data_IF_835048781954
#
_entry.id   IF_835048781954
#
_cell.length_a   1.000
_cell.length_b   1.000
_cell.length_c   1.000
_cell.angle_alpha   90.00
_cell.angle_beta   90.00
_cell.angle_gamma   90.00
#
_symmetry.space_group_name_H-M   'P 1'
#
loop_
_entity.id
_entity.type
_entity.pdbx_description
1 polymer ?
#
# COMPACT_ATOMS: atom_id res chain seq x y z
N UNK A 1 25.89 7.13 6.10
CA UNK A 1 25.20 6.91 4.80
C UNK A 1 26.10 5.67 3.58
N UNK A 2 27.44 5.96 3.77
CA UNK A 2 28.34 5.56 2.68
C UNK A 2 28.78 3.71 3.17
N UNK A 3 28.95 3.33 4.12
CA UNK A 3 28.63 1.69 4.67
C UNK A 3 27.69 1.04 4.29
N UNK A 4 25.92 1.77 3.89
CA UNK A 4 24.81 0.78 4.16
C UNK A 4 24.31 0.93 2.70
N UNK A 5 25.45 2.17 1.79
CA UNK A 5 24.15 2.34 0.55
C UNK A 5 24.33 1.08 -0.70
N UNK A 6 25.49 0.39 -0.54
CA UNK A 6 25.60 -1.13 -1.34
C UNK A 6 24.08 -1.74 -1.10
N UNK A 7 24.25 -1.81 0.37
CA UNK A 7 22.48 -2.55 0.71
C UNK A 7 21.09 -2.07 0.48
N UNK A 8 21.42 -0.78 0.42
CA UNK A 8 20.03 0.23 0.17
C UNK A 8 20.03 0.14 -1.26
N UNK A 9 21.01 -0.04 -2.24
CA UNK A 9 21.31 0.00 -3.40
C UNK A 9 21.00 -1.62 -4.22
N UNK A 10 21.30 -2.81 -3.38
CA UNK A 10 20.29 -3.85 -3.95
C UNK A 10 19.36 -4.15 -3.43
N UNK A 11 18.44 -3.51 -2.63
CA UNK A 11 17.65 -3.72 -2.26
C UNK A 11 16.52 -3.13 -3.10
N UNK A 12 16.61 -1.28 -3.84
CA UNK A 12 16.27 -0.81 -5.00
C UNK A 12 16.77 -1.63 -6.16
N UNK A 13 17.71 -2.09 -6.34
CA UNK A 13 17.82 -2.41 -7.97
C UNK A 13 16.77 -3.81 -7.70
N UNK A 14 16.59 -4.47 -7.05
CA UNK A 14 15.94 -6.46 -6.91
C UNK A 14 14.44 -5.77 -6.69
N UNK A 15 13.78 -4.80 -6.13
CA UNK A 15 12.52 -4.13 -6.15
C UNK A 15 12.15 -3.32 -7.70
N UNK A 16 12.77 -2.58 -7.75
CA UNK A 16 12.92 -2.17 -9.45
C UNK A 16 12.98 -2.86 -10.28
N UNK A 17 13.40 -4.39 -10.75
CA UNK A 17 13.33 -5.58 -11.41
C UNK A 17 12.09 -6.36 -11.34
N UNK A 18 11.44 -6.69 -10.26
CA UNK A 18 10.29 -6.83 -10.04
C UNK A 18 9.02 -5.70 -10.32
N UNK A 19 9.14 -4.16 -10.46
CA UNK A 19 8.22 -3.71 -10.77
C UNK A 19 8.38 -3.57 -12.06
N UNK A 20 9.72 -3.43 -12.77
CA UNK A 20 9.62 -3.19 -14.10
C UNK A 20 8.78 -4.41 -14.90
N UNK A 21 9.12 -5.87 -14.76
CA UNK A 21 8.80 -7.05 -14.85
C UNK A 21 7.41 -7.00 -14.79
N UNK A 22 6.67 -6.41 -13.72
CA UNK A 22 5.44 -6.60 -13.54
C UNK A 22 4.39 -5.21 -14.18
N UNK A 23 5.00 -4.21 -14.36
CA UNK A 23 4.19 -2.95 -15.14
C UNK A 23 4.57 -2.97 -16.45
N UNK A 24 3.94 -2.97 -17.52
CA UNK A 24 4.44 -2.40 -18.95
C UNK A 24 3.91 -0.94 -19.23
N UNK A 25 4.77 -0.74 -19.79
CA UNK A 25 4.21 0.83 -20.53
C UNK A 25 4.22 0.92 -22.09
N UNK A 26 2.44 1.46 -22.32
CA UNK A 26 2.51 1.77 -23.58
C UNK A 26 2.62 3.12 -24.06
N UNK A 27 3.98 2.89 -24.69
CA UNK A 27 4.07 4.61 -24.74
C UNK A 27 3.58 5.14 -26.33
N UNK A 28 3.01 5.81 -26.19
CA UNK A 28 1.58 6.60 -26.29
C UNK A 28 2.01 7.57 -27.36
N UNK A 29 3.21 8.31 -26.28
CA UNK A 29 3.53 9.98 -26.39
C UNK A 29 4.99 9.85 -26.79
N UNK A 30 5.65 9.91 -27.87
CA UNK A 30 7.36 9.69 -28.08
C UNK A 30 8.06 10.80 -27.02
N UNK A 31 7.42 11.31 -26.82
CA UNK A 31 8.34 13.20 -26.18
C UNK A 31 8.42 13.05 -25.07
N UNK A 32 9.73 13.65 -24.42
CA UNK A 32 10.54 13.23 -22.85
C UNK A 32 9.19 14.25 -22.43
N UNK A 33 9.12 14.29 -21.09
CA UNK A 33 8.42 14.67 -19.91
C UNK A 33 9.55 15.40 -19.02
N UNK A 34 9.31 16.99 -19.25
CA UNK A 34 9.91 17.66 -18.69
C UNK A 34 9.49 18.32 -16.97
N UNK A 35 10.74 18.14 -16.07
CA UNK A 35 9.72 18.74 -14.98
C UNK A 35 9.70 19.85 -15.00
N UNK A 36 9.03 21.15 -14.94
CA UNK A 36 8.94 22.57 -15.30
C UNK A 36 9.90 23.56 -13.88
N UNK A 37 10.62 24.15 -14.04
CA UNK A 37 11.06 24.99 -13.22
C UNK A 37 10.41 26.06 -12.65
N UNK A 38 10.38 26.57 -11.29
CA UNK A 38 9.58 27.35 -11.05
C UNK A 38 10.57 28.56 -10.55
N UNK A 39 9.78 29.58 -10.25
CA UNK A 39 10.35 30.93 -10.19
C UNK A 39 10.51 31.33 -8.81
N UNK A 40 11.81 31.90 -8.28
CA UNK A 40 11.80 32.05 -6.81
C UNK A 40 11.02 32.55 -5.66
N UNK A 41 9.63 33.05 -6.52
CA UNK A 41 8.85 34.00 -5.67
C UNK A 41 7.43 34.28 -6.23
N UNK A 42 7.05 33.93 -7.84
CA UNK A 42 6.57 34.20 -8.53
C UNK A 42 5.45 32.81 -9.19
N UNK A 43 4.58 32.97 -10.13
CA UNK A 43 4.08 31.57 -10.70
C UNK A 43 4.83 32.40 -11.79
N UNK A 44 4.91 30.51 -13.07
CA UNK A 44 5.65 30.57 -13.95
C UNK A 44 4.44 31.56 -14.77
N UNK A 45 5.05 32.06 -16.24
CA UNK A 45 4.21 32.94 -17.09
C UNK A 45 4.32 32.05 -18.43
N UNK A 46 3.41 31.98 -19.80
CA UNK A 46 3.39 31.94 -20.74
C UNK A 46 2.61 33.52 -21.23
N UNK A 47 3.77 33.91 -22.19
CA UNK A 47 2.91 35.13 -23.00
C UNK A 47 3.00 34.55 -24.28
N UNK A 48 1.46 35.19 -25.19
CA UNK A 48 1.03 35.20 -26.42
C UNK A 48 2.21 35.17 -27.58
N UNK A 49 2.91 35.94 -27.16
CA UNK A 49 3.89 36.75 -28.41
C UNK A 49 5.70 35.42 -28.18
N UNK A 50 5.62 34.63 -27.73
CA UNK A 50 6.48 34.18 -27.08
C UNK A 50 6.32 32.58 -27.31
N UNK A 51 5.09 32.03 -26.70
CA UNK A 51 5.06 30.75 -25.87
C UNK A 51 5.83 30.09 -25.22
N UNK A 52 6.87 30.84 -24.70
CA UNK A 52 7.67 30.45 -23.50
C UNK A 52 7.75 30.42 -22.10
N UNK A 53 7.27 29.53 -21.00
CA UNK A 53 7.45 29.98 -19.96
C UNK A 53 8.59 30.35 -19.58
N UNK A 54 8.24 31.54 -18.37
CA UNK A 54 9.31 32.47 -18.30
C UNK A 54 8.41 32.91 -16.36
N UNK A 55 9.83 33.28 -15.71
CA UNK A 55 9.24 34.34 -14.86
C UNK A 55 9.77 35.77 -14.73
N UNK A 56 8.40 36.60 -14.76
CA UNK A 56 7.96 37.41 -14.94
C UNK A 56 8.36 38.51 -14.06
N UNK A 57 9.86 39.62 -13.98
CA UNK A 57 10.05 40.39 -13.24
C UNK A 57 10.81 39.56 -11.68
N UNK A 58 11.07 38.27 -11.96
CA UNK A 58 11.28 37.08 -10.74
C UNK A 58 12.66 36.66 -11.49
N UNK A 59 13.43 35.77 -10.62
CA UNK A 59 14.43 34.58 -10.65
C UNK A 59 13.94 33.21 -11.13
N UNK A 60 14.35 32.64 -12.29
CA UNK A 60 14.40 31.43 -12.57
C UNK A 60 14.92 30.61 -10.89
N UNK A 61 14.28 29.73 -10.02
CA UNK A 61 14.89 28.94 -8.85
C UNK A 61 16.12 28.10 -9.42
N UNK A 62 16.80 28.17 -8.85
CA UNK A 62 18.10 27.86 -8.74
C UNK A 62 18.44 26.16 -8.83
N UNK A 63 17.18 25.87 -7.88
CA UNK A 63 17.18 24.57 -7.60
C UNK A 63 15.76 23.97 -7.71
N UNK A 64 15.64 22.58 -7.88
CA UNK A 64 14.19 22.25 -7.75
C UNK A 64 14.68 21.14 -7.09
N UNK A 65 13.24 20.53 -6.17
CA UNK A 65 13.22 19.59 -4.89
C UNK A 65 11.81 19.10 -5.30
N UNK A 66 12.22 17.56 -4.57
CA UNK A 66 10.69 16.70 -4.62
C UNK A 66 11.21 16.25 -2.87
N UNK A 67 9.83 16.75 -2.20
CA UNK A 67 10.56 16.47 -0.64
C UNK A 67 11.72 17.82 -0.16
N UNK A 68 12.56 16.76 0.36
CA UNK A 68 14.00 16.93 1.06
C UNK A 68 15.28 16.60 -0.35
N UNK A 69 14.82 16.13 -1.59
CA UNK A 69 15.89 15.19 -2.74
C UNK A 69 16.21 16.71 -3.56
N UNK A 70 16.80 17.09 -3.82
CA UNK A 70 17.39 17.98 -5.19
C UNK A 70 16.95 16.70 -6.61
N UNK A 71 16.35 17.37 -7.51
CA UNK A 71 16.03 17.03 -8.69
C UNK A 71 17.09 17.68 -9.90
N UNK A 72 18.07 16.20 -9.92
CA UNK A 72 19.13 16.49 -11.26
C UNK A 72 18.00 17.54 -12.33
N UNK A 73 19.05 18.35 -12.75
CA UNK A 73 19.09 19.41 -13.71
C UNK A 73 18.65 18.82 -14.66
N UNK A 74 19.25 17.71 -15.38
CA UNK A 74 18.54 17.32 -16.74
C UNK A 74 17.66 16.48 -17.21
N UNK A 75 16.53 16.49 -16.02
CA UNK A 75 15.17 16.41 -16.04
C UNK A 75 14.32 17.60 -15.53
N UNK A 76 15.00 18.67 -15.83
CA UNK A 76 14.49 19.87 -15.38
C UNK A 76 14.29 20.81 -16.86
N UNK A 77 13.38 21.64 -17.21
CA UNK A 77 12.67 21.96 -18.65
C UNK A 77 13.47 23.15 -17.97
N UNK A 78 13.21 24.20 -19.76
CA UNK A 78 14.26 25.13 -19.44
C UNK A 78 13.20 26.77 -18.78
N UNK A 79 14.38 27.61 -18.51
CA UNK A 79 14.00 28.62 -17.88
C UNK A 79 14.23 30.04 -17.84
N UNK A 80 13.39 31.02 -18.25
CA UNK A 80 13.91 32.30 -18.88
C UNK A 80 13.60 33.17 -17.66
N UNK A 81 14.26 34.32 -17.78
CA UNK A 81 13.55 35.87 -16.53
C UNK A 81 13.04 36.53 -17.74
N UNK A 82 12.43 37.46 -17.69
CA UNK A 82 11.50 38.36 -18.21
C UNK A 82 11.89 40.04 -17.91
N UNK A 83 12.76 40.78 -17.81
CA UNK A 83 12.20 41.99 -17.70
C UNK A 83 12.57 43.22 -19.04
N UNK A 84 11.65 44.05 -18.74
CA UNK A 84 11.54 44.84 -19.61
C UNK A 84 11.38 44.47 -20.73
N UNK A 85 10.54 43.92 -21.18
CA UNK A 85 10.22 42.85 -22.59
C UNK A 85 10.80 42.26 -23.23
N UNK A 86 12.04 41.82 -22.79
CA UNK A 86 13.21 41.16 -22.95
C UNK A 86 13.36 39.90 -22.47
N UNK A 87 13.23 38.45 -22.66
CA UNK A 87 13.36 36.83 -22.44
C UNK A 87 14.86 37.20 -22.40
N UNK A 88 15.41 35.93 -21.48
CA UNK A 88 16.70 36.03 -21.37
C UNK A 88 16.99 34.05 -20.42
N UNK A 89 17.48 33.79 -21.27
CA UNK A 89 17.15 32.10 -21.11
C UNK A 89 18.54 32.16 -19.91
N UNK A 90 18.56 31.16 -18.69
CA UNK A 90 18.81 31.52 -17.54
C UNK A 90 19.39 29.92 -16.96
N UNK A 91 18.31 28.83 -17.13
CA UNK A 91 18.84 27.49 -17.25
C UNK A 91 18.27 26.89 -18.54
N UNK A 92 19.36 26.30 -19.60
CA UNK A 92 18.93 25.25 -20.37
C UNK A 92 17.77 24.45 -20.40
N UNK A 93 17.35 23.55 -21.20
CA UNK A 93 16.79 22.38 -21.09
C UNK A 93 17.17 21.04 -20.86
N UNK A 94 16.92 20.52 -19.82
CA UNK A 94 17.27 19.08 -19.73
C UNK A 94 16.95 17.83 -20.68
N UNK A 95 17.67 16.87 -20.91
CA UNK A 95 17.05 15.56 -21.36
C UNK A 95 15.50 15.36 -21.03
N UNK A 96 14.64 15.34 -20.45
CA UNK A 96 13.69 15.01 -19.73
C UNK A 96 14.12 13.52 -19.25
N UNK A 97 12.71 12.99 -19.36
CA UNK A 97 12.48 11.90 -18.58
C UNK A 97 11.86 11.36 -19.52
N UNK A 98 12.09 9.73 -20.41
CA UNK A 98 11.51 9.48 -21.48
C UNK A 98 10.37 8.59 -21.03
N UNK A 99 9.78 8.55 -22.32
CA UNK A 99 7.80 8.12 -21.97
C UNK A 99 7.91 6.60 -20.95
N UNK A 100 8.86 5.59 -21.05
CA UNK A 100 9.28 4.67 -20.76
C UNK A 100 9.79 4.63 -19.67
N UNK A 101 10.64 5.80 -18.78
CA UNK A 101 11.61 5.77 -17.78
C UNK A 101 10.90 6.39 -16.36
N UNK A 102 11.51 6.25 -15.40
CA UNK A 102 11.02 6.45 -14.44
C UNK A 102 12.31 7.10 -13.42
N UNK A 103 11.68 7.97 -13.19
CA UNK A 103 13.04 8.67 -12.34
C UNK A 103 13.18 8.30 -10.55
N UNK A 104 13.77 7.34 -10.02
CA UNK A 104 13.16 7.59 -8.45
C UNK A 104 14.72 8.17 -7.93
N UNK A 105 14.06 8.92 -7.08
CA UNK A 105 15.59 9.66 -5.64
C UNK A 105 15.33 8.70 -4.85
N UNK A 106 16.47 8.83 -3.89
CA UNK A 106 16.38 7.46 -2.71
C UNK A 106 17.35 8.61 -2.26
N UNK A 107 16.41 8.96 -0.54
CA UNK A 107 17.33 9.95 0.41
C UNK A 107 17.25 8.35 1.99
N UNK A 108 17.70 9.23 3.03
CA UNK A 108 18.17 8.64 4.31
C UNK A 108 18.09 10.16 4.98
N UNK A 109 16.97 11.19 5.12
CA UNK A 109 16.79 12.15 5.88
C UNK A 109 15.53 11.99 7.08
N UNK A 110 15.83 12.55 8.69
CA UNK A 110 15.26 12.39 9.18
C UNK A 110 13.84 13.09 9.10
N UNK A 111 12.76 13.34 7.76
CA UNK A 111 11.72 13.98 7.75
C UNK A 111 10.77 13.13 7.52
N UNK A 112 9.41 12.82 7.93
CA UNK A 112 8.40 12.46 8.14
C UNK A 112 8.55 11.09 8.39
N UNK A 113 9.46 11.43 9.60
CA UNK A 113 10.29 9.65 9.90
C UNK A 113 9.22 9.62 11.35
N UNK A 114 8.14 9.21 11.32
CA UNK A 114 7.12 8.63 13.02
C UNK A 114 7.68 7.87 13.48
N UNK A 115 6.88 7.39 14.92
CA UNK A 115 7.49 6.18 15.53
C UNK A 115 7.66 5.06 14.67
N UNK A 116 7.82 4.11 14.83
CA UNK A 116 8.02 2.95 13.76
C UNK A 116 7.69 2.75 12.29
N UNK A 117 8.62 3.81 11.71
CA UNK A 117 8.48 4.23 10.35
C UNK A 117 9.77 3.84 9.89
N UNK A 118 9.52 2.59 8.63
CA UNK A 118 10.68 2.18 8.18
C UNK A 118 11.43 3.05 6.95
N UNK A 119 10.47 3.46 6.37
CA UNK A 119 10.45 3.99 5.07
C UNK A 119 9.30 4.48 4.68
N UNK A 120 8.99 5.61 4.01
CA UNK A 120 8.25 6.49 3.12
C UNK A 120 8.64 6.96 1.14
N UNK A 121 7.43 6.66 0.94
CA UNK A 121 7.65 6.90 -0.37
C UNK A 121 6.54 7.67 -1.57
N UNK A 122 6.62 8.47 -2.15
CA UNK A 122 5.28 8.87 -2.92
C UNK A 122 6.28 9.56 -4.38
N UNK A 123 4.75 9.98 -5.52
CA UNK A 123 5.15 10.49 -6.32
C UNK A 123 5.50 12.05 -6.34
N UNK A 124 6.34 12.69 -7.03
CA UNK A 124 6.83 14.29 -7.17
C UNK A 124 6.81 14.81 -8.25
N UNK A 125 5.81 13.74 -9.11
CA UNK A 125 6.32 14.53 -10.71
C UNK A 125 5.43 13.95 -11.60
N UNK A 126 4.18 14.01 -12.31
CA UNK A 126 3.57 13.27 -13.28
C UNK A 126 3.22 13.88 -14.49
N UNK A 127 3.44 13.31 -15.34
CA UNK A 127 3.59 13.35 -17.16
C UNK A 127 2.53 14.30 -17.30
N UNK A 128 2.86 15.60 -17.84
CA UNK A 128 1.71 16.26 -17.93
C UNK A 128 0.80 16.00 -18.98
N UNK A 129 1.05 15.00 -19.77
CA UNK A 129 0.09 14.62 -21.13
C UNK A 129 -0.52 13.01 -20.71
N UNK A 130 0.17 11.97 -19.61
CA UNK A 130 -0.71 10.79 -19.51
C UNK A 130 -0.90 11.43 -17.75
N UNK A 131 -0.40 11.74 -17.51
CA UNK A 131 -0.72 12.01 -16.06
C UNK A 131 -0.26 10.90 -15.12
N UNK A 132 0.84 9.75 -15.82
CA UNK A 132 1.37 8.72 -15.13
C UNK A 132 2.45 9.48 -14.27
N UNK A 133 2.95 8.65 -12.97
CA UNK A 133 3.78 9.46 -12.30
C UNK A 133 5.27 8.82 -12.79
N UNK A 134 6.06 9.93 -13.02
CA UNK A 134 7.41 9.54 -13.53
C UNK A 134 8.57 9.95 -13.00
N UNK A 135 8.71 10.56 -11.59
CA UNK A 135 9.29 11.35 -11.09
C UNK A 135 8.79 10.80 -9.31
N UNK A 136 9.38 10.12 -8.68
CA UNK A 136 8.85 9.67 -7.39
C UNK A 136 10.50 10.00 -5.99
N UNK A 137 10.12 9.59 -4.96
CA UNK A 137 11.21 9.29 -3.91
C UNK A 137 10.58 8.30 -3.05
N UNK A 138 11.71 7.77 -2.68
CA UNK A 138 11.62 6.74 -1.26
C UNK A 138 13.08 7.62 -0.29
N UNK A 139 12.68 7.89 1.13
CA UNK A 139 13.01 8.32 2.27
C UNK A 139 13.42 7.07 2.87
N UNK A 140 14.42 6.40 3.37
CA UNK A 140 14.53 5.48 4.50
C UNK A 140 14.50 5.92 6.04
N UNK A 141 13.80 6.06 6.64
CA UNK A 141 13.56 6.38 8.25
C UNK A 141 14.97 6.14 9.04
N UNK A 142 14.86 4.89 8.78
CA UNK A 142 15.80 4.37 10.31
C UNK A 142 17.32 4.22 10.02
N UNK A 143 18.14 4.33 11.10
CA UNK A 143 19.64 4.45 11.12
C UNK A 143 20.25 3.56 10.39
N UNK A 144 21.35 3.96 9.84
CA UNK A 144 22.44 3.03 9.17
C UNK A 144 23.01 1.60 9.62
N UNK A 145 23.21 1.59 10.98
CA UNK A 145 22.99 0.47 11.83
C UNK A 145 22.28 -0.37 12.21
N UNK A 146 20.81 0.38 12.16
CA UNK A 146 19.84 -0.50 12.32
C UNK A 146 19.47 -1.31 10.31
N UNK A 147 19.62 -0.55 9.01
CA UNK A 147 19.17 -1.07 8.06
C UNK A 147 20.63 -1.44 7.81
N UNK A 148 21.61 -1.90 8.26
CA UNK A 148 23.06 -3.01 8.50
C UNK A 148 22.40 -4.20 9.19
N UNK A 149 21.95 -4.09 9.91
CA UNK A 149 21.24 -5.25 10.82
C UNK A 149 20.01 -5.80 10.13
N UNK A 150 19.08 -5.13 9.17
CA UNK A 150 17.59 -5.91 8.77
C UNK A 150 18.50 -6.78 7.92
N UNK A 151 17.06 -7.59 7.78
CA UNK A 151 17.20 -9.19 6.88
C UNK A 151 17.44 -8.23 5.76
N UNK A 152 17.68 -8.68 4.29
CA UNK A 152 17.67 -8.35 3.08
C UNK A 152 16.76 -8.66 2.29
N UNK A 153 15.88 -9.85 2.83
CA UNK A 153 14.39 -9.90 1.97
C UNK A 153 13.22 -9.25 2.89
N UNK A 154 13.43 -8.71 3.80
CA UNK A 154 12.47 -7.39 4.42
C UNK A 154 13.04 -6.23 4.18
N UNK A 155 13.84 -6.03 3.82
CA UNK A 155 14.31 -4.58 3.41
C UNK A 155 13.82 -4.37 1.95
N UNK A 156 14.40 -5.44 0.99
CA UNK A 156 13.19 -5.22 -0.45
C UNK A 156 12.53 -5.50 -0.14
N UNK A 157 11.46 -5.91 0.43
CA UNK A 157 9.85 -6.35 0.73
C UNK A 157 9.60 -5.07 1.43
N UNK A 158 10.06 -3.84 2.18
CA UNK A 158 9.50 -2.52 2.07
C UNK A 158 9.79 -2.08 0.92
N UNK A 159 10.98 -1.83 0.31
CA UNK A 159 11.25 -1.22 -0.96
C UNK A 159 11.06 -1.34 -1.92
N UNK A 160 10.12 -2.33 -1.99
CA UNK A 160 9.00 -2.95 -2.92
C UNK A 160 7.81 -2.46 -2.90
N UNK A 161 7.35 -2.32 -0.85
CA UNK A 161 6.16 -1.37 -0.88
C UNK A 161 5.96 0.27 -1.12
N UNK A 162 7.12 0.93 -0.81
CA UNK A 162 7.72 2.24 -1.18
C UNK A 162 7.67 2.62 -2.44
N UNK A 163 7.79 1.54 -3.36
CA UNK A 163 7.96 1.53 -4.69
C UNK A 163 6.47 1.87 -5.30
N UNK A 164 5.67 1.02 -4.63
CA UNK A 164 4.03 0.88 -4.64
C UNK A 164 3.52 2.30 -4.89
N UNK A 165 3.81 2.55 -4.06
CA UNK A 165 3.62 4.16 -3.30
C UNK A 165 3.57 5.50 -4.56
N UNK A 166 5.21 5.20 -4.52
CA UNK A 166 5.79 5.87 -5.63
C UNK A 166 5.39 5.92 -6.83
N UNK A 167 4.83 4.73 -7.48
CA UNK A 167 4.68 4.52 -9.08
C UNK A 167 2.96 5.13 -8.92
N UNK A 168 2.23 5.30 -8.06
CA UNK A 168 1.17 5.61 -8.05
C UNK A 168 0.03 5.46 -6.90
N UNK A 169 0.52 4.09 -6.28
CA UNK A 169 -0.57 3.96 -5.36
C UNK A 169 -0.73 4.66 -3.93
N UNK A 170 -1.23 5.99 -4.07
CA UNK A 170 -1.04 6.99 -3.21
C UNK A 170 -3.19 7.66 -3.46
N UNK A 171 -3.26 7.98 -1.87
CA UNK A 171 -4.42 8.64 -1.99
C UNK A 171 -4.66 9.72 -3.00
N UNK A 172 -3.70 10.51 -3.30
CA UNK A 172 -3.69 11.77 -4.29
C UNK A 172 -4.06 11.57 -5.78
N UNK A 173 -3.79 10.03 -6.26
CA UNK A 173 -3.92 9.56 -7.62
C UNK A 173 -5.12 8.46 -7.51
N UNK A 174 -5.35 7.72 -6.94
CA UNK A 174 -6.91 7.25 -7.13
C UNK A 174 -7.80 7.72 -7.11
N UNK A 175 -7.84 9.02 -5.50
CA UNK A 175 -8.88 10.13 -5.39
C UNK A 175 -9.19 11.18 -7.06
N UNK A 176 -8.71 11.02 -8.04
CA UNK A 176 -8.01 11.64 -9.05
C UNK A 176 -8.48 10.93 -10.59
N UNK A 177 -8.24 9.55 -10.38
CA UNK A 177 -8.66 8.52 -11.70
C UNK A 177 -10.13 8.73 -12.18
N UNK A 178 -10.57 8.73 -13.38
CA UNK A 178 -11.65 9.06 -13.88
C UNK A 178 -12.67 8.63 -13.32
N UNK A 179 -13.78 8.85 -13.72
CA UNK A 179 -15.17 8.61 -13.38
C UNK A 179 -15.33 7.06 -13.32
N UNK A 180 -16.27 5.94 -12.51
CA UNK A 180 -16.54 5.19 -13.06
C UNK A 180 -17.34 4.78 -14.17
N UNK A 181 -17.40 3.93 -14.87
CA UNK A 181 -18.42 3.82 -16.27
C UNK A 181 -19.81 3.38 -16.00
N UNK A 182 -20.48 3.03 -16.24
CA UNK A 182 -22.43 3.43 -15.54
C UNK A 182 -21.96 1.86 -14.93
N UNK A 183 -21.53 0.36 -15.41
CA UNK A 183 -21.73 -0.82 -14.91
C UNK A 183 -20.84 -1.02 -13.86
N UNK A 184 -20.03 -0.07 -12.99
CA UNK A 184 -19.14 0.17 -12.44
C UNK A 184 -19.97 1.04 -10.85
N UNK A 185 -20.76 1.61 -11.25
CA UNK A 185 -20.95 2.30 -9.80
C UNK A 185 -21.61 1.99 -9.03
N UNK A 186 -22.02 2.15 -8.15
CA UNK A 186 -22.81 1.79 -7.07
C UNK A 186 -24.16 2.15 -7.31
N UNK A 187 -25.31 1.48 -6.91
CA UNK A 187 -26.67 2.16 -6.48
C UNK A 187 -26.68 3.52 -6.42
N UNK A 188 -25.86 3.76 -5.19
CA UNK A 188 -26.02 5.40 -4.58
C UNK A 188 -25.69 6.32 -5.65
N UNK A 189 -25.60 6.03 -7.04
CA UNK A 189 -25.02 6.73 -8.12
C UNK A 189 -23.50 7.73 -7.93
N UNK A 190 -23.18 7.13 -6.89
CA UNK A 190 -21.27 7.93 -6.78
C UNK A 190 -20.33 7.31 -7.59
N UNK A 191 -19.81 8.29 -8.66
CA UNK A 191 -18.85 7.94 -9.55
C UNK A 191 -17.48 7.65 -9.31
N UNK A 192 -16.76 8.06 -8.24
CA UNK A 192 -15.57 7.88 -7.95
C UNK A 192 -15.36 6.16 -7.23
N UNK A 193 -13.95 6.55 -7.47
CA UNK A 193 -13.10 5.12 -7.19
C UNK A 193 -13.00 4.63 -5.78
N UNK A 194 -12.89 5.74 -5.11
CA UNK A 194 -12.92 5.89 -3.45
C UNK A 194 -14.61 5.76 -2.61
N UNK A 195 -14.65 5.12 -2.50
CA UNK A 195 -16.52 4.99 -2.07
C UNK A 195 -16.56 4.20 -0.27
N UNK A 196 -17.81 5.09 0.43
CA UNK A 196 -18.12 4.29 1.42
C UNK A 196 -18.91 3.25 1.07
N UNK A 197 -18.68 1.96 2.04
CA UNK A 197 -19.80 1.12 2.39
C UNK A 197 -20.37 0.70 3.47
N UNK A 198 -21.73 0.83 3.55
CA UNK A 198 -21.82 0.24 5.52
C UNK A 198 -22.54 -1.27 5.19
N UNK A 199 -22.04 -1.99 6.11
CA UNK A 199 -21.93 -3.53 6.69
C UNK A 199 -22.75 -3.38 7.63
N UNK A 200 -23.18 -4.85 7.58
CA UNK A 200 -23.94 -4.90 9.01
C UNK A 200 -22.75 -5.85 10.05
N UNK A 201 -22.59 -5.41 10.87
CA UNK A 201 -21.45 -6.13 12.17
C UNK A 201 -21.82 -6.81 13.36
N UNK A 202 -21.48 -7.69 13.32
CA UNK A 202 -22.06 -8.67 14.66
C UNK A 202 -20.93 -8.33 15.72
N UNK A 203 -20.97 -8.12 16.62
CA UNK A 203 -19.48 -8.27 18.01
C UNK A 203 -20.20 -9.30 19.26
N UNK A 204 -19.59 -9.39 19.50
CA UNK A 204 -20.22 -10.63 21.16
C UNK A 204 -21.20 -9.54 21.63
N UNK A 205 -20.95 -8.36 21.70
CA UNK A 205 -22.14 -7.21 22.19
C UNK A 205 -23.49 -7.02 21.85
N UNK A 206 -23.33 -7.25 20.50
CA UNK A 206 -24.73 -6.28 19.71
C UNK A 206 -24.47 -6.78 17.84
N UNK A 207 -25.47 -6.04 17.54
CA UNK A 207 -25.60 -5.44 16.16
C UNK A 207 -25.19 -4.26 15.80
N UNK A 208 -24.00 -3.75 15.09
CA UNK A 208 -23.85 -2.46 14.53
C UNK A 208 -23.81 -2.16 13.02
N UNK A 209 -23.85 -1.31 12.39
CA UNK A 209 -23.76 -0.56 11.13
C UNK A 209 -21.76 -0.26 11.19
N UNK A 210 -21.58 0.05 10.75
CA UNK A 210 -20.16 0.40 10.07
C UNK A 210 -19.30 0.70 8.82
N UNK A 211 -19.01 1.56 9.04
CA UNK A 211 -18.77 2.22 7.68
C UNK A 211 -17.52 2.07 7.59
N UNK A 212 -16.97 1.30 6.20
CA UNK A 212 -15.79 0.82 5.38
C UNK A 212 -15.17 1.93 4.17
N UNK A 213 -14.15 2.53 3.96
CA UNK A 213 -13.88 3.40 3.08
C UNK A 213 -13.32 2.05 2.03
N UNK A 214 -13.78 1.50 0.42
CA UNK A 214 -13.40 0.96 -0.35
C UNK A 214 -12.79 1.51 -1.51
N UNK A 215 -11.84 0.98 -2.10
CA UNK A 215 -11.14 1.26 -3.64
C UNK A 215 -12.09 0.46 -4.35
N UNK A 216 -12.87 1.04 -5.39
CA UNK A 216 -13.81 0.02 -6.70
C UNK A 216 -13.12 0.47 -7.82
N UNK A 217 -12.31 -0.41 -8.21
CA UNK A 217 -11.71 -0.36 -9.37
C UNK A 217 -12.22 -1.68 -10.28
N UNK A 218 -12.61 -1.41 -12.13
CA UNK A 218 -12.81 -2.60 -12.83
C UNK A 218 -11.84 -4.00 -12.61
N UNK A 219 -10.89 -3.91 -12.82
CA UNK A 219 -10.07 -5.06 -12.92
C UNK A 219 -9.64 -5.25 -11.60
N UNK A 220 -9.64 -4.29 -10.77
CA UNK A 220 -8.98 -4.85 -9.18
C UNK A 220 -10.50 -5.80 -8.36
N UNK A 221 -11.00 -5.19 -8.64
CA UNK A 221 -12.56 -6.13 -7.94
C UNK A 221 -12.91 -7.22 -8.82
N UNK A 222 -12.37 -7.29 -9.92
CA UNK A 222 -12.81 -9.05 -10.50
C UNK A 222 -11.65 -9.79 -10.15
N UNK A 223 -10.58 -9.45 -9.87
CA UNK A 223 -9.40 -10.30 -9.39
C UNK A 223 -9.98 -10.25 -7.57
N UNK A 224 -10.79 -9.70 -7.05
CA UNK A 224 -10.97 -9.25 -5.94
C UNK A 224 -11.70 -10.78 -5.88
N UNK A 225 -13.29 -10.40 -6.54
CA UNK A 225 -13.56 -11.16 -6.42
C UNK A 225 -13.70 -12.59 -6.99
N UNK A 226 -12.77 -13.20 -7.66
CA UNK A 226 -12.75 -14.28 -8.28
C UNK A 226 -11.73 -15.06 -6.92
N UNK A 227 -10.89 -14.02 -6.53
CA UNK A 227 -10.22 -14.19 -5.29
C UNK A 227 -10.56 -14.62 -4.19
N UNK A 228 -11.76 -14.16 -4.00
CA UNK A 228 -12.38 -14.36 -2.45
C UNK A 228 -13.78 -15.14 -2.59
N UNK A 229 -13.94 -15.68 -4.36
CA UNK A 229 -15.46 -15.91 -4.34
C UNK A 229 -16.48 -15.42 -4.01
N UNK A 230 -16.30 -13.88 -3.85
CA UNK A 230 -17.63 -13.15 -3.63
C UNK A 230 -18.14 -12.41 -4.54
N UNK A 231 -18.93 -13.04 -5.62
CA UNK A 231 -19.39 -11.70 -6.45
C UNK A 231 -19.97 -10.66 -6.25
N UNK A 232 -20.59 -10.58 -4.98
CA UNK A 232 -21.14 -9.34 -3.71
C UNK A 232 -20.45 -8.33 -3.82
N UNK A 233 -18.95 -8.73 -3.70
CA UNK A 233 -17.70 -7.81 -2.93
C UNK A 233 -18.00 -6.31 -4.10
N UNK A 234 -18.16 -4.97 -2.57
CA UNK A 234 -18.76 -3.81 -3.36
C UNK A 234 -17.11 -3.01 -3.45
N UNK A 235 -15.92 -3.46 -3.12
CA UNK A 235 -14.67 -2.74 -3.50
C UNK A 235 -14.00 -3.24 -2.58
N UNK A 236 -12.44 -2.89 -2.23
CA UNK A 236 -11.45 -3.49 -1.63
C UNK A 236 -11.21 -2.61 -0.71
N UNK A 237 -11.43 -3.06 1.09
CA UNK A 237 -11.19 -2.13 2.39
C UNK A 237 -10.07 -1.30 1.96
N UNK A 238 -9.80 0.28 2.48
CA UNK A 238 -8.69 0.61 2.41
C UNK A 238 -8.83 1.07 4.15
N UNK A 239 -7.23 1.10 4.50
CA UNK A 239 -7.18 1.50 5.68
C UNK A 239 -5.79 2.85 5.73
N UNK A 240 -6.43 3.96 5.64
CA UNK A 240 -5.64 5.48 4.80
C UNK A 240 -5.34 5.29 4.11
N UNK A 241 -4.21 5.14 3.66
CA UNK A 241 -3.48 5.00 2.00
C UNK A 241 -3.11 3.37 1.68
N UNK A 242 -3.66 2.52 2.21
CA UNK A 242 -3.24 1.41 2.35
C UNK A 242 -4.64 0.31 2.52
N UNK A 243 -4.17 -0.84 1.70
CA UNK A 243 -5.30 -1.92 1.75
C UNK A 243 -5.61 -2.30 3.26
N UNK A 244 -6.47 -3.00 3.68
CA UNK A 244 -7.00 -3.47 5.34
C UNK A 244 -6.14 -4.39 5.37
N UNK A 245 -5.84 -4.70 6.35
CA UNK A 245 -5.47 -5.88 6.99
C UNK A 245 -6.22 -7.14 7.07
N UNK A 246 -7.58 -6.58 7.09
CA UNK A 246 -8.58 -7.43 7.57
C UNK A 246 -8.81 -8.41 6.25
N UNK A 247 -9.04 -7.90 5.63
CA UNK A 247 -9.31 -9.01 4.06
C UNK A 247 -8.41 -9.13 2.95
N UNK A 248 -7.22 -8.26 3.27
CA UNK A 248 -5.56 -8.30 2.73
C UNK A 248 -4.38 -8.77 3.29
N UNK A 249 -4.72 -8.96 4.37
CA UNK A 249 -3.14 -9.81 5.42
C UNK A 249 -2.65 -9.75 5.35
N UNK A 250 -1.51 -10.36 3.82
CA UNK A 250 0.05 -10.41 3.64
C UNK A 250 -0.11 -9.82 2.44
N UNK A 251 -0.56 -9.23 2.20
CA UNK A 251 -0.34 -8.25 0.69
C UNK A 251 0.74 -7.10 1.08
N UNK A 252 1.09 -7.32 0.29
CA UNK A 252 2.11 -6.27 -0.75
C UNK A 252 1.67 -4.47 0.55
N UNK A 253 0.73 -4.19 -0.12
CA UNK A 253 -0.27 -3.02 -0.26
C UNK A 253 -0.66 -2.81 1.54
N UNK A 254 -0.56 -3.89 2.33
CA UNK A 254 -1.06 -3.39 3.84
C UNK A 254 -0.20 -2.84 4.43
N UNK A 255 -0.21 -1.53 5.62
CA UNK A 255 0.17 -0.80 6.41
C UNK A 255 1.46 -1.26 6.78
N UNK A 256 1.41 -2.79 7.76
CA UNK A 256 2.79 -3.12 8.60
C UNK A 256 2.82 -4.64 7.48
N UNK A 257 4.02 -4.81 7.38
CA UNK A 257 4.48 -7.11 7.31
C UNK A 257 4.05 -7.58 8.38
N UNK A 258 2.62 -8.66 8.08
CA UNK A 258 2.09 -9.53 9.17
C UNK A 258 3.38 -11.00 9.09
N UNK A 259 2.83 -11.84 8.43
CA UNK A 259 4.36 -13.15 7.98
C UNK A 259 5.23 -13.02 7.03
N UNK A 260 4.56 -12.23 5.81
CA UNK A 260 5.83 -12.32 4.32
C UNK A 260 4.77 -10.96 3.42
N UNK A 261 5.85 -10.89 2.81
CA UNK A 261 5.26 -9.93 1.66
C UNK A 261 4.59 -10.13 0.37
N UNK A 262 3.47 -10.26 0.25
CA UNK A 262 2.74 -11.00 -1.13
C UNK A 262 2.09 -9.87 -2.09
N UNK A 263 2.51 -10.21 -3.34
CA UNK A 263 1.82 -9.10 -4.09
C UNK A 263 1.32 -9.88 -4.80
N UNK A 264 -0.04 -9.65 -4.57
CA UNK A 264 -1.49 -10.06 -5.35
C UNK A 264 -1.35 -9.57 -6.86
N UNK A 265 -2.19 -10.54 -7.26
CA UNK A 265 -3.01 -9.96 -8.62
C UNK A 265 -3.85 -8.88 -8.49
N UNK A 266 -5.00 -8.79 -7.20
CA UNK A 266 -5.88 -7.55 -7.06
C UNK A 266 -4.78 -6.48 -6.32
N UNK A 267 -3.44 -6.51 -6.08
CA UNK A 267 -2.73 -5.36 -6.16
C UNK A 267 -2.25 -4.93 -7.54
N UNK A 268 -1.67 -5.86 -8.19
CA UNK A 268 -1.45 -5.47 -9.43
C UNK A 268 -2.38 -4.76 -10.33
N UNK A 269 -4.05 -5.56 -9.91
CA UNK A 269 -4.71 -4.87 -11.27
C UNK A 269 -5.30 -3.86 -10.74
N UNK A 270 -4.41 -2.95 -9.75
CA UNK A 270 -5.06 -1.27 -9.34
C UNK A 270 -4.03 -0.99 -10.19
N UNK A 271 -2.85 -1.10 -10.80
CA UNK A 271 -2.12 -0.73 -11.72
C UNK A 271 -2.85 -0.54 -13.24
N UNK A 272 -3.11 -1.83 -13.24
CA UNK A 272 -4.23 -1.66 -15.09
C UNK A 272 -5.14 -0.37 -14.88
N UNK A 273 -5.99 -0.74 -13.84
CA UNK A 273 -7.19 0.13 -13.70
C UNK A 273 -6.86 1.50 -13.56
N UNK A 274 -5.45 2.22 -13.59
CA UNK A 274 -4.96 3.17 -13.50
C UNK A 274 -4.69 4.20 -15.24
N UNK A 275 -4.73 2.89 -16.17
CA UNK A 275 -4.76 3.42 -17.40
C UNK A 275 -3.06 3.75 -17.70
N UNK A 276 -2.52 4.24 -16.18
CA UNK A 276 -0.77 4.21 -16.61
C UNK A 276 0.18 3.13 -16.97
N UNK A 277 -0.19 1.79 -16.71
CA UNK A 277 0.51 0.60 -16.84
C UNK A 277 -0.39 -0.60 -17.58
N UNK A 278 0.00 -1.44 -18.55
CA UNK A 278 -0.33 -2.52 -18.46
C UNK A 278 0.38 -3.91 -17.89
N UNK A 279 0.19 -4.75 -16.94
CA UNK A 279 0.54 -5.64 -16.14
C UNK A 279 0.38 -7.08 -16.22
N UNK A 280 1.74 -7.48 -16.30
CA UNK A 280 1.67 -9.10 -16.07
C UNK A 280 1.57 -9.96 -14.78
N UNK A 281 0.38 -10.46 -15.16
CA UNK A 281 -0.09 -10.89 -13.55
C UNK A 281 1.03 -12.58 -13.48
N UNK A 282 1.75 -12.67 -14.35
CA UNK A 282 2.40 -13.96 -14.04
C UNK A 282 3.46 -14.00 -13.13
N UNK A 283 3.81 -12.51 -12.47
CA UNK A 283 4.67 -12.42 -11.75
C UNK A 283 4.22 -12.26 -10.46
N UNK A 284 2.60 -12.35 -10.19
CA UNK A 284 2.24 -11.85 -8.85
C UNK A 284 2.19 -13.63 -8.02
N UNK A 285 2.95 -13.38 -6.92
CA UNK A 285 2.90 -13.80 -5.76
C UNK A 285 1.46 -14.68 -5.20
N UNK A 286 2.00 -16.45 -4.89
CA UNK A 286 0.46 -17.13 -4.73
C UNK A 286 -0.14 -16.37 -3.21
N UNK A 287 -0.97 -16.02 -3.52
CA UNK A 287 -1.87 -15.09 -2.82
C UNK A 287 -2.58 -15.77 -2.14
N UNK A 288 -2.54 -16.51 -1.12
CA UNK A 288 -3.32 -17.61 -0.02
C UNK A 288 -4.28 -17.04 0.54
N UNK A 289 -4.40 -15.85 1.71
CA UNK A 289 -5.03 -15.30 2.28
C UNK A 289 -6.48 -14.96 2.00
N UNK A 290 -7.54 -15.38 2.54
CA UNK A 290 -9.06 -15.37 2.35
C UNK A 290 -9.47 -15.71 0.84
N UNK A 291 -8.47 -16.77 0.35
CA UNK A 291 -8.58 -17.40 -0.81
C UNK A 291 -10.16 -18.34 -0.76
N UNK A 292 -11.05 -17.97 -1.44
CA UNK A 292 -12.39 -18.89 -1.50
C UNK A 292 -12.97 -18.45 -0.18
N UNK A 293 -12.70 -17.99 0.21
CA UNK A 293 -13.64 -18.03 2.13
C UNK A 293 -15.13 -17.27 2.01
N UNK A 294 -15.71 -16.61 0.87
CA UNK A 294 -16.67 -16.50 0.36
C UNK A 294 -17.20 -14.91 0.75
N UNK A 295 -18.20 -14.71 0.50
CA UNK A 295 -18.72 -13.01 0.96
C UNK A 295 -18.92 -12.60 2.90
N UNK A 296 -18.86 -14.07 3.45
CA UNK A 296 -19.05 -14.01 4.67
C UNK A 296 -17.64 -13.42 5.18
N UNK A 297 -16.58 -13.74 4.40
CA UNK A 297 -15.47 -13.14 4.88
C UNK A 297 -15.05 -11.48 4.96
N UNK A 298 -15.30 -11.27 3.50
CA UNK A 298 -15.34 -9.44 3.11
C UNK A 298 -16.35 -9.02 3.40
N UNK A 299 -17.22 -9.20 3.76
CA UNK A 299 -18.63 -8.37 4.59
C UNK A 299 -19.24 -8.36 5.32
N UNK A 300 -18.66 -9.13 6.52
CA UNK A 300 -18.99 -9.56 7.65
C UNK A 300 -18.04 -9.26 9.20
N UNK A 301 -18.06 -9.43 9.91
CA UNK A 301 -17.02 -8.96 11.32
C UNK A 301 -16.58 -10.58 11.08
N UNK A 302 -15.22 -10.25 11.83
CA UNK A 302 -14.88 -11.88 11.93
C UNK A 302 -15.35 -12.64 13.80
N UNK A 303 -15.89 -11.84 14.02
CA UNK A 303 -16.92 -12.95 14.57
C UNK A 303 -17.86 -13.46 14.24
N UNK A 304 -19.05 -12.63 13.19
CA UNK A 304 -20.06 -13.45 12.16
C UNK A 304 -19.12 -14.33 11.66
N UNK A 305 -18.33 -14.22 10.77
CA UNK A 305 -17.64 -15.04 9.99
C UNK A 305 -17.27 -16.54 11.12
N UNK A 306 -16.09 -16.22 12.03
CA UNK A 306 -16.35 -17.79 13.41
C UNK A 306 -17.15 -18.32 13.14
N UNK A 307 -18.43 -17.25 13.85
CA UNK A 307 -19.35 -18.46 14.22
C UNK A 307 -20.54 -18.81 12.68
N UNK A 308 -20.17 -18.21 12.24
CA UNK A 308 -20.98 -18.97 10.63
C UNK A 308 -20.32 -20.11 10.74
N UNK A 309 -18.91 -20.15 10.28
CA UNK A 309 -17.67 -21.74 10.21
C UNK A 309 -17.97 -22.29 11.23
N UNK A 310 -18.21 -22.21 12.21
CA UNK A 310 -18.22 -23.10 13.69
C UNK A 310 -19.61 -23.57 13.34
N UNK A 311 -20.25 -23.43 13.01
CA UNK A 311 -21.56 -24.18 13.23
C UNK A 311 -21.67 -24.64 11.52
N UNK A 312 -21.24 -24.51 11.28
CA UNK A 312 -21.11 -25.36 9.22
C UNK A 312 -19.71 -26.11 9.49
N UNK A 313 -19.18 -26.64 10.39
CA UNK A 313 -18.07 -27.36 10.95
C UNK A 313 -16.74 -27.04 9.92
N UNK A 314 -16.67 -26.04 9.12
CA UNK A 314 -15.63 -25.38 8.81
C UNK A 314 -14.84 -24.53 9.66
N UNK A 315 -13.56 -24.70 8.48
CA UNK A 315 -11.47 -24.25 9.24
C UNK A 315 -12.18 -22.92 9.62
N UNK A 316 -12.10 -22.14 10.15
CA UNK A 316 -11.86 -20.58 10.63
C UNK A 316 -10.73 -19.83 10.19
N UNK A 317 -9.67 -19.92 9.82
CA UNK A 317 -8.83 -19.79 9.27
C UNK A 317 -9.17 -18.43 8.25
N UNK A 318 -8.73 -16.89 8.09
CA UNK A 318 -7.15 -16.40 9.20
C UNK A 318 -7.34 -16.28 10.61
N UNK A 319 -8.73 -16.26 10.80
CA UNK A 319 -9.24 -15.83 12.17
C UNK A 319 -8.94 -16.78 13.50
N UNK A 320 -8.97 -16.60 14.34
CA UNK A 320 -8.90 -17.63 15.63
C UNK A 320 -9.81 -17.25 16.98
N UNK A 321 -10.57 -18.05 17.88
CA UNK A 321 -11.59 -18.24 18.78
C UNK A 321 -11.21 -18.58 20.20
N UNK A 322 -9.81 -18.72 20.30
CA UNK A 322 -9.36 -19.22 21.50
C UNK A 322 -7.55 -18.77 21.68
N UNK A 323 -7.69 -18.28 23.02
CA UNK A 323 -6.10 -17.57 23.18
C UNK A 323 -5.12 -18.85 22.75
N UNK A 324 -4.09 -18.40 23.19
CA UNK A 324 -2.72 -19.56 23.12
C UNK A 324 -2.53 -20.54 22.44
N UNK A 325 -3.73 -21.42 21.83
CA UNK A 325 -3.30 -22.70 20.67
C UNK A 325 -2.71 -22.12 19.80
N UNK A 326 -1.83 -23.11 19.59
CA UNK A 326 -0.77 -23.88 18.62
C UNK A 326 -1.70 -24.54 17.75
N UNK A 327 -2.23 -23.79 16.44
CA UNK A 327 -2.69 -24.88 15.50
C UNK A 327 -1.82 -24.57 14.20
N UNK A 328 -2.14 -25.47 13.25
CA UNK A 328 -1.18 -25.78 12.00
C UNK A 328 -2.62 -24.43 11.37
N UNK A 329 -1.13 -23.70 10.32
CA UNK A 329 -2.31 -22.38 9.42
C UNK A 329 -2.04 -23.65 8.02
N UNK A 330 -2.43 -23.98 7.66
CA UNK A 330 -3.03 -24.99 6.56
C UNK A 330 -2.80 -24.69 5.03
N UNK A 331 -3.02 -23.20 4.80
CA UNK A 331 -2.50 -22.70 4.27
C UNK A 331 -0.75 -22.48 3.93
N UNK A 332 -0.42 -22.72 4.86
CA UNK A 332 1.42 -22.28 5.10
C UNK A 332 2.12 -23.24 5.61
N UNK A 333 1.51 -24.80 5.75
CA UNK A 333 2.20 -25.84 6.65
C UNK A 333 2.95 -25.22 7.65
N UNK A 334 2.43 -23.88 8.68
CA UNK A 334 3.35 -23.65 9.57
C UNK A 334 2.30 -23.54 11.09
N UNK A 335 3.16 -23.82 11.88
CA UNK A 335 2.77 -23.59 13.08
C UNK A 335 2.10 -22.07 13.85
N UNK A 336 1.14 -21.45 13.77
CA UNK A 336 0.40 -20.56 14.51
C UNK A 336 -0.42 -20.21 16.00
N UNK A 337 -0.64 -19.39 16.10
CA UNK A 337 -1.25 -18.83 17.76
C UNK A 337 -2.00 -17.96 17.46
N UNK A 338 -3.06 -17.58 18.48
CA UNK A 338 -4.03 -17.09 18.39
C UNK A 338 -3.64 -15.65 19.00
N UNK A 339 -3.04 -14.51 18.73
CA UNK A 339 -2.87 -12.75 18.89
C UNK A 339 -3.69 -12.28 19.75
N UNK A 340 -3.91 -12.33 20.84
CA UNK A 340 -5.29 -11.24 21.44
C UNK A 340 -4.74 -10.21 23.27
N UNK A 341 -4.43 -9.23 22.68
CA UNK A 341 -3.95 -8.41 23.70
C UNK A 341 -4.86 -7.86 24.63
N UNK A 342 -4.31 -7.36 25.86
CA UNK A 342 -5.26 -6.64 26.37
C UNK A 342 -4.87 -5.00 26.10
N UNK A 343 -5.88 -4.09 25.85
CA UNK A 343 -5.78 -2.83 25.78
C UNK A 343 -6.28 -2.02 27.30
N UNK A 344 -5.99 -0.76 27.54
CA UNK A 344 -5.52 0.14 28.29
C UNK A 344 -6.79 0.56 28.61
N UNK A 345 -7.99 1.14 27.47
CA UNK A 345 -8.93 1.81 27.59
C UNK A 345 -10.09 0.56 26.78
N UNK A 346 -11.40 0.86 27.36
CA UNK A 346 -12.66 -0.46 26.78
C UNK A 346 -12.66 -0.09 24.94
N UNK A 347 -12.53 -1.20 24.72
CA UNK A 347 -12.93 -1.38 23.27
C UNK A 347 -14.24 -0.71 22.68
N UNK A 348 -14.08 0.57 21.60
CA UNK A 348 -15.54 0.01 20.68
C UNK A 348 -16.28 -0.89 20.83
N UNK A 349 -17.97 -0.79 21.12
CA UNK A 349 -19.03 -2.12 20.81
C UNK A 349 -18.64 -2.95 20.16
N UNK A 350 -18.54 -2.14 18.86
CA UNK A 350 -18.76 -2.83 17.69
C UNK A 350 -17.58 -4.08 17.27
N UNK A 351 -16.05 -3.67 17.83
CA UNK A 351 -15.25 -4.26 17.97
C UNK A 351 -14.48 -5.10 18.67
N UNK A 352 -15.90 -5.43 20.08
CA UNK A 352 -15.59 -6.46 20.70
C UNK A 352 -15.63 -7.58 20.54
N UNK A 353 -15.07 -8.69 20.08
CA UNK A 353 -15.56 -9.92 19.62
C UNK A 353 -14.92 -11.10 20.39
N UNK A 354 -14.54 -10.47 21.74
CA UNK A 354 -13.87 -11.71 22.48
C UNK A 354 -15.60 -12.13 23.45
N UNK A 355 -15.56 -13.69 23.27
CA UNK A 355 -16.48 -13.95 23.84
C UNK A 355 -16.76 -15.51 25.08
N UNK A 356 -17.12 -16.60 25.39
CA UNK A 356 -16.30 -17.40 26.48
C UNK A 356 -15.94 -18.31 25.37
N UNK A 357 -15.52 -18.39 24.40
CA UNK A 357 -14.41 -19.07 23.99
C UNK A 357 -13.22 -18.82 24.23
N UNK A 358 -12.88 -17.79 24.55
CA UNK A 358 -11.31 -17.05 25.22
C UNK A 358 -11.35 -17.28 26.80
N UNK A 359 -10.65 -17.64 26.94
CA UNK A 359 -9.91 -17.70 28.49
C UNK A 359 -9.99 -16.06 28.80
N UNK A 360 -10.74 -15.67 29.26
CA UNK A 360 -10.75 -14.20 29.40
C UNK A 360 -12.11 -13.91 30.52
N UNK A 361 -12.20 -13.59 31.55
CA UNK A 361 -13.45 -13.06 32.27
C UNK A 361 -14.20 -12.29 31.61
N UNK A 362 -15.76 -12.59 31.95
CA UNK A 362 -16.62 -11.43 31.40
C UNK A 362 -16.73 -10.05 31.26
N UNK A 363 -16.07 -9.50 32.67
CA UNK A 363 -16.08 -8.32 32.78
C UNK A 363 -14.56 -7.39 32.01
N UNK A 364 -13.82 -8.20 31.53
CA UNK A 364 -12.85 -8.42 31.05
C UNK A 364 -12.54 -7.75 29.75
N UNK A 365 -13.63 -8.48 29.15
CA UNK A 365 -13.66 -9.11 27.42
C UNK A 365 -13.85 -8.10 26.65
N UNK A 366 -14.14 -6.76 27.24
CA UNK A 366 -14.60 -5.70 26.62
C UNK A 366 -12.91 -4.44 26.24
N UNK A 367 -12.07 -4.59 27.05
CA UNK A 367 -10.64 -4.25 26.76
C UNK A 367 -9.71 -5.39 26.21
N UNK A 368 -10.30 -6.77 25.73
CA UNK A 368 -9.70 -8.00 24.86
C UNK A 368 -10.23 -7.94 23.45
N UNK A 369 -8.75 -7.60 22.64
CA UNK A 369 -8.90 -7.73 21.36
C UNK A 369 -7.69 -8.54 20.35
N UNK A 370 -7.71 -8.57 19.33
CA UNK A 370 -6.59 -8.87 18.03
C UNK A 370 -6.26 -7.44 17.84
N UNK A 371 -4.94 -7.08 16.76
CA UNK A 371 -4.37 -6.10 16.43
C UNK A 371 -5.40 -5.32 15.94
N UNK A 372 -5.31 -3.56 16.12
CA UNK A 372 -6.18 -2.57 16.08
C UNK A 372 -5.78 -2.89 14.73
N UNK A 373 -4.89 -3.00 13.32
CA UNK A 373 -4.94 -2.98 11.97
C UNK A 373 -5.73 -3.93 11.45
N UNK A 374 -6.38 -5.27 12.06
CA UNK A 374 -7.15 -6.00 11.69
C UNK A 374 -8.52 -5.99 12.03
N UNK A 375 -8.96 -4.46 12.62
CA UNK A 375 -9.90 -4.17 12.99
C UNK A 375 -10.36 -4.85 14.42
N UNK A 376 -9.52 -5.09 15.04
CA UNK A 376 -9.27 -5.82 16.11
C UNK A 376 -9.93 -7.72 16.56
N UNK A 377 -10.03 -7.74 15.05
CA UNK A 377 -9.74 -9.52 14.86
C UNK A 377 -8.89 -10.22 15.03
N UNK A 378 -9.23 -11.05 16.30
CA UNK A 378 -8.20 -12.34 16.80
C UNK A 378 -7.71 -13.22 15.24
N UNK A 379 -6.42 -13.07 15.14
CA UNK A 379 -5.62 -14.14 13.84
C UNK A 379 -4.72 -14.41 14.06
N UNK A 380 -4.34 -15.73 13.38
CA UNK A 380 -3.34 -16.61 13.41
C UNK A 380 -2.55 -15.66 13.27
N UNK A 381 -1.36 -15.97 14.36
CA UNK A 381 0.05 -15.35 13.91
C UNK A 381 0.56 -16.65 13.77
N UNK A 382 1.98 -16.37 12.57
CA UNK A 382 2.89 -17.80 12.27
C UNK A 382 4.13 -17.82 13.38
N UNK A 383 3.64 -18.94 13.83
CA UNK A 383 5.10 -19.39 15.57
C UNK A 383 6.47 -19.34 14.90
N UNK A 384 7.49 -18.61 15.24
CA UNK A 384 8.89 -18.38 14.72
C UNK A 384 9.85 -19.20 16.09
N UNK A 385 11.16 -19.40 15.86
CA UNK A 385 11.66 -20.04 16.46
C UNK A 385 13.28 -18.58 16.90
N UNK A 386 13.52 -19.33 17.69
CA UNK A 386 14.40 -17.86 18.40
C UNK A 386 15.26 -17.47 16.79
N UNK A 387 15.60 -17.79 16.02
CA UNK A 387 16.12 -17.38 14.66
C UNK A 387 15.54 -16.97 13.58
N UNK A 388 14.18 -16.60 14.18
CA UNK A 388 13.07 -16.11 13.01
C UNK A 388 12.51 -17.16 12.28
N UNK A 389 12.74 -18.14 12.41
CA UNK A 389 12.39 -19.38 11.47
C UNK A 389 11.09 -19.61 11.62
N UNK A 390 10.31 -19.81 10.79
CA UNK A 390 8.93 -20.20 11.35
C UNK A 390 8.51 -22.05 11.40
N UNK A 391 7.95 -22.40 12.36
CA UNK A 391 7.49 -23.58 12.66
C UNK A 391 6.73 -23.98 12.30
N UNK A 392 6.80 -25.53 11.72
CA UNK A 392 6.53 -26.28 10.82
C UNK A 392 5.63 -27.03 11.89
N UNK A 393 4.38 -27.35 10.80
CA UNK A 393 3.04 -28.44 11.84
C UNK A 393 3.86 -29.48 12.47
N UNK A 394 4.71 -30.22 11.21
CA UNK A 394 5.60 -31.19 12.07
C UNK A 394 5.78 -31.68 13.32
N UNK A 395 6.80 -29.81 13.83
CA UNK A 395 6.84 -29.63 15.20
C UNK A 395 6.03 -30.13 16.66
N UNK A 396 5.07 -30.32 16.44
CA UNK A 396 3.36 -30.57 17.33
C UNK A 396 3.75 -31.52 17.70
N UNK A 397 3.30 -32.83 16.41
CA UNK A 397 3.45 -34.30 16.26
C UNK A 397 4.50 -34.82 17.17
N UNK A 398 6.06 -34.57 17.30
CA UNK A 398 7.36 -34.70 17.90
C UNK A 398 7.33 -34.53 19.74
N UNK A 399 6.39 -33.15 20.12
CA UNK A 399 6.38 -33.05 21.73
C UNK A 399 7.71 -32.82 22.41
N UNK A 400 8.55 -31.92 20.74
CA UNK A 400 9.71 -31.55 21.02
C UNK A 400 9.36 -29.84 21.06
N UNK A 401 8.71 -29.07 21.93
CA UNK A 401 9.30 -27.42 22.20
C UNK A 401 9.96 -27.40 22.90
N UNK A 402 11.22 -26.90 22.59
CA UNK A 402 12.79 -26.71 23.17
C UNK A 402 13.02 -25.11 23.74
#
# INVERSE_FOLDING_TARGET
>A
MSYVFPKIKKAIEASSRYWESALIIDVKIPENALIQRTCETSSVRKTELENRPHCRRDYCSKMETCFNATIPDQYLSACYNRKYAKSKLIHSEGRGIAPNEYVLLVSNYNFSCGEGVLAWASHCSRDPQTSRPILGIINYCISAERIARTNDDFLEGTTKHELCHALGFVPTIYARLPDLSPQYRMPNGNLRPVQNVTLRWLSAVGEFRITKQVLRLPNMLREARRHFRCNQLQGIELQGGHLSHRIMGIDLMTPTKFSTYTISRIMLAYFKDTNFYDVDYSVATEFKWGKGLGCDFVTKSCYEFIKNRQRRREDIEPFCNTNDELKCINSENVLGYCQVYQYKVEMEPEFQFIDNLFNVSADNRKYYGGLNIFDYCPVLTVATSMDDKPLTCESQANGKLG
#
